data_IF_066171938619
#
_entry.id   IF_066171938619
#
_cell.length_a   1.000
_cell.length_b   1.000
_cell.length_c   1.000
_cell.angle_alpha   90.00
_cell.angle_beta   90.00
_cell.angle_gamma   90.00
#
_symmetry.space_group_name_H-M   'P 1'
#
loop_
_entity.id
_entity.type
_entity.pdbx_description
1 polymer ?
#
# COMPACT_ATOMS: atom_id res chain seq x y z
N UNK A 1 -8.95 -15.94 5.30
CA UNK A 1 -9.67 -15.19 5.51
C UNK A 1 -9.82 -14.03 4.48
N UNK A 2 -10.78 -13.86 4.13
CA UNK A 2 -10.96 -12.79 3.17
C UNK A 2 -11.20 -11.42 3.31
N UNK A 3 -11.28 -10.87 4.49
CA UNK A 3 -11.50 -9.44 4.85
C UNK A 3 -11.18 -9.30 6.39
N UNK A 4 -10.64 -8.19 6.73
CA UNK A 4 -10.09 -7.84 8.14
C UNK A 4 -11.83 -6.75 8.51
N UNK A 5 -12.07 -6.97 9.16
CA UNK A 5 -13.29 -5.64 9.65
C UNK A 5 -12.50 -5.28 11.17
N UNK A 6 -12.55 -4.12 10.94
CA UNK A 6 -12.22 -3.57 11.69
C UNK A 6 -13.19 -2.07 11.92
N UNK A 7 -13.03 -1.18 13.14
CA UNK A 7 -13.23 0.16 13.40
C UNK A 7 -12.48 0.92 13.34
N UNK A 8 -12.66 2.37 12.58
CA UNK A 8 -11.66 3.18 12.48
C UNK A 8 -12.84 4.61 12.66
N UNK A 9 -11.95 5.58 13.75
CA UNK A 9 -12.76 6.37 13.38
C UNK A 9 -14.59 6.20 14.32
N UNK A 10 -14.48 5.35 14.77
CA UNK A 10 -16.13 5.13 15.56
C UNK A 10 -16.52 4.70 13.88
N UNK A 11 -16.06 4.37 12.77
CA UNK A 11 -16.80 3.73 11.70
C UNK A 11 -16.64 2.10 11.17
N UNK A 12 -16.70 1.33 10.90
CA UNK A 12 -16.60 0.35 10.44
C UNK A 12 -16.24 0.48 9.18
N UNK A 13 -15.18 0.06 9.10
CA UNK A 13 -14.31 -0.59 7.45
C UNK A 13 -13.87 -2.33 7.28
N UNK A 14 -14.30 -2.61 6.16
CA UNK A 14 -13.31 -3.42 5.62
C UNK A 14 -12.28 -3.77 4.84
N UNK A 15 -11.25 -4.53 4.98
CA UNK A 15 -10.02 -4.29 4.13
C UNK A 15 -9.77 -5.68 3.96
N UNK A 16 -9.78 -5.31 2.65
CA UNK A 16 -9.23 -6.65 1.64
C UNK A 16 -7.61 -6.49 1.03
N UNK A 17 -7.13 -7.79 0.38
CA UNK A 17 -5.71 -7.55 0.46
C UNK A 17 -6.33 -8.18 -1.45
N UNK A 18 -5.31 -7.04 -1.85
CA UNK A 18 -5.31 -6.77 -3.80
C UNK A 18 -3.93 -6.75 -3.94
N UNK A 19 -2.56 -7.85 -3.29
CA UNK A 19 -1.51 -7.76 -3.61
C UNK A 19 -0.97 -9.23 -4.48
N UNK A 20 -1.91 -9.46 -4.65
CA UNK A 20 -1.70 -11.23 -5.36
C UNK A 20 -1.24 -12.32 -4.91
N UNK A 21 -1.10 -11.87 -3.42
CA UNK A 21 -0.12 -12.98 -2.55
C UNK A 21 -0.56 -12.73 -1.10
N UNK A 22 -0.29 -13.64 -0.54
CA UNK A 22 -1.13 -13.76 1.07
C UNK A 22 -0.28 -13.15 1.73
N UNK A 23 -1.32 -12.35 2.87
CA UNK A 23 -0.45 -10.98 3.93
C UNK A 23 -0.89 -11.83 5.18
N UNK A 24 0.08 -11.83 5.69
CA UNK A 24 0.18 -12.08 7.33
C UNK A 24 0.20 -10.63 8.19
N UNK A 25 -0.86 -10.10 8.78
CA UNK A 25 -0.84 -9.00 9.63
C UNK A 25 -0.53 -9.34 11.18
N UNK A 26 0.81 -8.29 11.09
CA UNK A 26 1.41 -9.39 13.01
C UNK A 26 1.07 -8.00 14.03
N UNK A 27 1.25 -8.69 15.15
CA UNK A 27 0.90 -7.50 16.43
C UNK A 27 2.26 -6.89 16.36
N UNK A 28 2.31 -6.26 18.00
CA UNK A 28 4.09 -5.59 18.05
C UNK A 28 4.92 -6.86 18.45
N UNK A 29 4.29 -7.96 19.08
CA UNK A 29 5.15 -9.17 19.06
C UNK A 29 5.71 -9.88 18.18
N UNK A 30 5.22 -9.40 16.66
CA UNK A 30 5.55 -9.76 15.82
C UNK A 30 4.94 -11.55 15.60
N UNK A 31 3.51 -11.44 16.17
CA UNK A 31 2.75 -12.75 16.24
C UNK A 31 1.76 -12.97 14.87
N UNK A 32 1.35 -13.11 14.17
CA UNK A 32 0.37 -13.23 13.02
C UNK A 32 -1.27 -13.52 13.63
N UNK A 33 -1.72 -12.19 13.68
CA UNK A 33 -3.31 -12.83 14.22
C UNK A 33 -4.07 -12.82 13.32
N UNK A 34 -3.31 -12.34 11.74
CA UNK A 34 -4.36 -12.27 10.94
C UNK A 34 -3.74 -12.80 9.48
N UNK A 35 -4.74 -13.17 8.25
CA UNK A 35 -4.41 -13.85 7.40
C UNK A 35 -4.90 -13.67 6.31
N UNK A 36 -4.53 -12.50 5.45
CA UNK A 36 -5.66 -12.42 4.29
C UNK A 36 -5.50 -12.97 2.58
N UNK A 37 -6.53 -13.46 2.41
CA UNK A 37 -6.12 -13.99 0.94
C UNK A 37 -6.29 -13.25 -0.04
N UNK A 38 -5.26 -12.94 -1.15
CA UNK A 38 -5.39 -12.15 -2.02
C UNK A 38 -6.97 -12.37 -2.94
N UNK A 39 -7.69 -11.13 -3.03
CA UNK A 39 -8.91 -11.03 -3.99
C UNK A 39 -8.62 -10.87 -5.25
N UNK A 40 -7.20 -10.45 -5.90
CA UNK A 40 -6.96 -9.99 -7.23
C UNK A 40 -5.64 -9.05 -7.13
N UNK A 41 -5.30 -8.61 -8.17
CA UNK A 41 -3.67 -7.73 -8.26
C UNK A 41 -3.93 -6.84 -8.71
N UNK A 42 -3.50 -5.57 -8.52
CA UNK A 42 -3.26 -4.39 -9.16
C UNK A 42 -2.27 -3.95 -9.86
N UNK A 43 -2.56 -2.53 -10.64
CA UNK A 43 -1.52 -2.22 -11.24
C UNK A 43 -1.44 -0.83 -10.94
N UNK A 44 -0.48 -0.12 -10.69
CA UNK A 44 -0.36 1.43 -10.94
C UNK A 44 -0.18 1.98 -12.33
N UNK A 45 -0.88 3.33 -12.60
CA UNK A 45 -0.42 3.38 -14.29
C UNK A 45 0.13 4.90 -13.63
N UNK A 46 1.57 4.84 -14.44
CA UNK A 46 2.10 6.05 -14.14
C UNK A 46 2.50 6.77 -15.39
N UNK A 47 3.03 7.95 -14.87
CA UNK A 47 3.19 8.98 -16.03
C UNK A 47 4.54 9.38 -16.06
N UNK A 48 5.61 10.10 -17.20
CA UNK A 48 6.32 10.79 -16.79
C UNK A 48 6.61 12.09 -17.59
N UNK A 49 7.22 12.78 -16.82
CA UNK A 49 7.30 14.22 -17.22
C UNK A 49 8.95 14.43 -16.92
N UNK A 50 9.18 15.67 -17.75
CA UNK A 50 10.49 16.36 -18.19
C UNK A 50 10.51 17.39 -16.61
N UNK A 51 11.31 17.71 -15.85
CA UNK A 51 11.67 19.05 -15.07
C UNK A 51 13.17 19.28 -15.20
N UNK A 52 12.92 20.69 -15.31
CA UNK A 52 14.26 21.53 -15.87
C UNK A 52 14.51 21.85 -14.43
N UNK A 53 15.82 21.39 -13.95
CA UNK A 53 16.50 22.15 -12.36
C UNK A 53 17.41 22.78 -13.19
N UNK A 54 17.20 24.15 -12.44
CA UNK A 54 18.37 25.28 -12.81
C UNK A 54 19.41 25.28 -11.56
N UNK A 55 21.03 25.16 -11.69
CA UNK A 55 21.97 25.46 -10.88
C UNK A 55 22.74 26.48 -11.37
N UNK A 56 22.25 27.92 -11.06
CA UNK A 56 23.28 28.72 -11.38
C UNK A 56 22.88 28.91 -12.53
N UNK A 57 24.17 28.82 -14.00
CA UNK A 57 24.40 28.92 -15.04
C UNK A 57 24.14 27.75 -15.76
N UNK A 58 23.72 26.46 -15.44
CA UNK A 58 23.60 25.25 -15.67
C UNK A 58 22.05 25.10 -15.65
N UNK A 59 22.10 24.19 -16.80
CA UNK A 59 20.16 23.55 -16.69
C UNK A 59 20.45 21.57 -17.15
N UNK A 60 19.42 21.58 -15.83
CA UNK A 60 19.72 19.82 -16.17
C UNK A 60 18.10 19.68 -16.48
N UNK A 61 17.99 18.50 -17.59
CA UNK A 61 16.47 18.10 -17.35
C UNK A 61 16.40 16.70 -16.85
N UNK A 62 15.69 16.29 -16.23
CA UNK A 62 15.25 15.15 -15.22
C UNK A 62 13.79 14.55 -15.55
N UNK A 63 13.59 13.58 -15.73
CA UNK A 63 12.83 12.69 -16.17
C UNK A 63 11.94 12.17 -14.68
N UNK A 64 10.90 12.65 -14.86
CA UNK A 64 10.28 12.15 -13.33
C UNK A 64 9.03 11.05 -13.76
N UNK A 65 8.63 10.10 -13.30
CA UNK A 65 7.47 9.15 -13.50
C UNK A 65 7.05 8.73 -11.92
N UNK A 66 5.50 9.44 -11.40
CA UNK A 66 5.08 9.51 -10.92
C UNK A 66 3.53 8.40 -10.85
N UNK A 67 3.20 7.73 -9.99
CA UNK A 67 1.62 7.06 -10.73
C UNK A 67 0.53 8.60 -10.35
N UNK A 68 -0.32 8.50 -11.01
CA UNK A 68 -1.48 8.74 -11.22
C UNK A 68 -3.41 8.17 -11.09
N UNK A 69 -3.18 7.05 -11.18
CA UNK A 69 -3.90 6.14 -10.82
C UNK A 69 -3.64 4.68 -10.88
N UNK A 70 -4.59 3.81 -10.41
CA UNK A 70 -4.46 2.11 -10.07
C UNK A 70 -5.62 1.69 -10.98
N UNK A 71 -5.24 0.67 -11.72
CA UNK A 71 -5.99 -0.35 -12.01
C UNK A 71 -6.28 -1.61 -11.32
N UNK A 72 -7.70 -2.63 -11.26
CA UNK A 72 -7.69 -3.73 -10.72
C UNK A 72 -8.33 -3.76 -9.48
N UNK A 73 -8.88 -2.77 -8.91
CA UNK A 73 -9.52 -2.16 -7.56
C UNK A 73 -11.22 -2.09 -8.12
N UNK A 74 -12.07 -2.08 -6.94
CA UNK A 74 -13.26 -2.00 -7.15
C UNK A 74 -13.64 -0.15 -7.29
N UNK A 75 -14.74 -0.44 -7.30
CA UNK A 75 -15.32 1.51 -7.29
C UNK A 75 -14.93 1.76 -5.83
N UNK A 76 -14.44 3.20 -5.72
CA UNK A 76 -14.70 3.60 -3.90
C UNK A 76 -15.47 3.48 -3.71
N UNK A 77 -15.23 2.91 -1.79
CA UNK A 77 -16.69 3.11 -1.17
C UNK A 77 -15.96 3.45 0.45
N UNK A 78 -17.08 4.42 1.05
CA UNK A 78 -16.54 5.02 1.91
C UNK A 78 -16.04 3.73 3.07
N UNK A 79 -16.79 2.29 3.02
CA UNK A 79 -16.73 1.25 4.15
C UNK A 79 -15.49 0.44 3.51
N UNK A 80 -15.14 0.23 2.66
CA UNK A 80 -13.90 -0.45 2.41
C UNK A 80 -12.62 -0.13 1.75
N UNK A 81 -11.56 -0.89 2.30
CA UNK A 81 -10.44 -0.22 1.98
C UNK A 81 -9.46 -1.19 1.40
N UNK A 82 -8.38 -1.31 0.52
CA UNK A 82 -7.87 -2.35 -0.16
C UNK A 82 -5.56 -2.17 0.19
N UNK A 83 -5.31 -3.11 0.51
CA UNK A 83 -4.38 -3.26 0.44
C UNK A 83 -3.61 -3.85 -1.08
N UNK A 84 -2.78 -2.97 -1.28
CA UNK A 84 -1.74 -3.05 -3.00
C UNK A 84 -0.60 -2.85 -2.10
N UNK A 85 0.22 -3.31 -3.66
CA UNK A 85 1.40 -3.81 -3.57
C UNK A 85 2.19 -2.06 -3.97
N UNK A 86 3.06 -1.70 -2.79
CA UNK A 86 3.49 -0.26 -3.25
C UNK A 86 4.65 -0.16 -4.47
N UNK A 87 4.90 0.78 -5.15
CA UNK A 87 5.67 1.20 -6.47
C UNK A 87 6.79 0.93 -6.15
N UNK A 88 7.75 0.84 -4.87
CA UNK A 88 8.67 0.80 -4.77
C UNK A 88 8.69 -0.24 -3.27
N UNK A 89 9.31 -1.71 -3.32
CA UNK A 89 9.49 -2.36 -2.62
C UNK A 89 9.75 -2.17 -0.68
N UNK A 90 10.53 -1.01 -0.55
CA UNK A 90 11.04 -0.40 0.19
C UNK A 90 10.94 1.21 0.62
N UNK A 91 9.73 1.65 0.36
CA UNK A 91 9.67 3.00 0.82
C UNK A 91 9.05 3.77 2.47
N UNK A 92 10.16 4.50 2.16
CA UNK A 92 9.69 5.20 3.94
C UNK A 92 8.92 6.05 4.06
N UNK A 93 8.35 5.95 5.37
CA UNK A 93 7.48 6.34 6.08
C UNK A 93 6.85 7.98 5.50
N UNK A 94 7.99 8.74 4.91
CA UNK A 94 8.16 10.21 4.35
C UNK A 94 7.67 10.59 2.94
N UNK A 95 7.94 9.29 1.81
CA UNK A 95 7.87 9.32 0.73
C UNK A 95 6.93 8.77 0.30
N UNK A 96 6.05 8.43 1.21
CA UNK A 96 4.55 8.02 0.51
C UNK A 96 3.75 8.84 0.23
N UNK A 97 3.43 9.61 0.70
CA UNK A 97 2.65 11.38 0.33
C UNK A 97 3.29 12.06 -0.38
N UNK A 98 4.75 11.54 -1.11
CA UNK A 98 5.39 12.61 -2.34
C UNK A 98 5.27 11.37 -2.86
N UNK A 99 5.03 10.19 -3.47
CA UNK A 99 4.84 9.25 -4.20
C UNK A 99 3.72 9.39 -4.52
N UNK A 100 2.64 9.17 -4.20
CA UNK A 100 1.05 8.72 -4.38
C UNK A 100 0.49 10.56 -4.44
N UNK A 101 0.53 11.25 -3.99
CA UNK A 101 0.06 12.47 -4.20
C UNK A 101 -0.68 13.03 -5.09
N UNK A 102 -0.54 12.18 -6.31
CA UNK A 102 -1.63 12.59 -7.08
C UNK A 102 -2.88 11.63 -7.64
N UNK A 103 -2.99 10.31 -6.68
CA UNK A 103 -3.67 9.55 -6.39
C UNK A 103 -4.58 10.19 -6.16
N UNK A 104 -5.84 10.19 -6.30
CA UNK A 104 -7.51 10.80 -5.69
C UNK A 104 -8.40 9.69 -4.89
N UNK A 105 -7.74 8.45 -4.77
CA UNK A 105 -8.73 7.35 -4.02
C UNK A 105 -8.18 7.64 -2.98
N UNK A 106 -8.90 7.56 -2.09
CA UNK A 106 -8.71 7.59 -0.54
C UNK A 106 -9.02 6.50 0.71
N UNK A 107 -8.78 5.45 -0.16
CA UNK A 107 -9.18 3.67 0.00
C UNK A 107 -8.23 2.94 -0.19
N UNK A 108 -6.79 3.17 0.04
CA UNK A 108 -5.74 2.46 -0.99
C UNK A 108 -4.29 2.20 0.65
N UNK A 109 -4.16 1.55 1.04
CA UNK A 109 -3.36 1.05 2.26
C UNK A 109 -1.80 0.02 1.39
N UNK A 110 -0.65 0.25 2.12
CA UNK A 110 0.24 -0.28 1.36
C UNK A 110 0.83 -0.95 2.84
N UNK A 111 1.45 -1.67 2.94
CA UNK A 111 2.24 -2.56 4.05
C UNK A 111 3.37 -1.70 3.83
N UNK A 112 3.88 -1.56 5.67
CA UNK A 112 5.84 -0.66 5.70
C UNK A 112 6.66 -1.80 5.88
N UNK A 113 7.32 -2.12 5.42
CA UNK A 113 8.65 -2.66 5.70
C UNK A 113 8.06 -3.98 5.82
N UNK A 114 7.55 -4.55 4.86
CA UNK A 114 7.15 -5.73 4.89
C UNK A 114 8.50 -7.10 5.06
N UNK A 115 8.15 -8.51 5.35
CA UNK A 115 8.99 -9.09 5.24
C UNK A 115 8.92 -10.20 4.56
N UNK A 116 9.35 -10.93 3.35
CA UNK A 116 8.96 -11.95 2.95
C UNK A 116 9.27 -13.21 3.16
N UNK A 117 8.48 -14.12 2.95
CA UNK A 117 8.48 -15.92 3.19
C UNK A 117 8.00 -16.19 2.44
N UNK A 118 8.53 -17.59 1.86
CA UNK A 118 8.50 -18.21 0.85
C UNK A 118 7.62 -19.16 1.86
N UNK A 119 6.68 -19.87 1.54
CA UNK A 119 5.75 -20.90 1.98
C UNK A 119 5.56 -22.24 1.12
N UNK A 120 5.69 -23.52 0.98
CA UNK A 120 5.88 -24.30 0.48
C UNK A 120 4.54 -24.75 -0.50
N UNK A 121 2.96 -24.47 0.62
CA UNK A 121 1.99 -24.45 -0.25
C UNK A 121 0.96 -23.85 -0.71
N UNK A 122 1.62 -21.99 -0.19
CA UNK A 122 1.51 -20.82 -0.58
C UNK A 122 1.92 -20.15 -1.21
N UNK A 123 3.18 -20.18 -1.35
CA UNK A 123 4.12 -19.35 -2.35
C UNK A 123 4.64 -18.35 -1.59
N UNK A 124 4.77 -17.05 -2.39
CA UNK A 124 5.43 -15.94 -0.93
C UNK A 124 4.39 -15.35 -0.23
N UNK A 125 4.61 -14.89 0.94
CA UNK A 125 3.70 -14.66 2.01
C UNK A 125 4.45 -13.25 2.63
N UNK A 126 4.19 -12.37 2.31
CA UNK A 126 4.24 -10.99 2.94
C UNK A 126 4.00 -11.06 4.60
N UNK A 127 4.44 -10.87 5.52
CA UNK A 127 4.24 -9.98 6.98
C UNK A 127 4.31 -9.00 7.18
N UNK A 128 3.47 -8.18 7.56
CA UNK A 128 3.86 -6.40 8.56
C UNK A 128 3.21 -6.51 9.57
N UNK A 129 3.59 -5.55 10.31
CA UNK A 129 2.38 -4.84 11.61
C UNK A 129 2.21 -3.62 10.96
N UNK A 130 2.85 -3.12 9.91
CA UNK A 130 1.97 -1.38 10.12
C UNK A 130 1.00 -1.72 8.83
N UNK A 131 0.03 -1.16 8.03
CA UNK A 131 -0.63 -0.61 6.74
C UNK A 131 -0.13 0.64 7.03
N UNK A 132 0.09 1.28 5.84
CA UNK A 132 0.00 2.63 5.74
C UNK A 132 -1.11 3.03 4.52
N UNK A 133 -2.11 4.06 5.31
CA UNK A 133 -2.74 4.74 4.41
C UNK A 133 -1.82 5.88 3.25
N UNK A 134 -1.82 5.91 1.84
CA UNK A 134 -1.34 6.57 0.82
C UNK A 134 -1.30 7.90 1.12
N UNK A 135 -2.58 8.91 1.48
CA UNK A 135 -2.54 9.99 2.04
C UNK A 135 -2.62 10.25 3.97
N UNK A 136 -2.90 9.53 4.49
CA UNK A 136 -2.75 9.70 5.99
C UNK A 136 -1.98 9.05 6.59
N UNK A 137 -2.15 8.94 8.00
CA UNK A 137 -1.07 8.30 8.73
C UNK A 137 -0.91 6.99 8.80
N UNK A 138 0.06 5.84 9.54
CA UNK A 138 -0.33 4.57 9.13
C UNK A 138 -0.73 3.65 10.21
N UNK A 139 -1.22 3.02 10.52
CA UNK A 139 -1.91 2.33 11.60
C UNK A 139 -1.18 0.90 12.36
N UNK A 140 -1.26 0.49 13.63
CA UNK A 140 -0.56 -0.39 13.90
C UNK A 140 -1.91 -1.23 14.34
N UNK A 141 -1.61 -2.52 13.90
CA UNK A 141 -2.31 -3.41 14.45
C UNK A 141 -2.17 -4.36 15.69
N UNK A 142 -2.46 -4.49 16.70
CA UNK A 142 -2.37 -5.09 17.78
C UNK A 142 -3.17 -6.25 17.52
N UNK A 143 -4.09 -6.84 17.17
CA UNK A 143 -5.26 -7.72 17.56
C UNK A 143 -6.27 -7.36 16.62
N UNK A 144 -7.06 -8.80 16.08
CA UNK A 144 -7.67 -8.68 14.82
C UNK A 144 -8.79 -8.76 15.74
#
# INVERSE_FOLDING_TARGET
MKALNVTLDGRPISIYNYTGGIIHLQNKKGETFCELESLGTTRWIQHSFLVMDMNGESYYLNQITAPDSIEGLPEETNNFFYIVNPIYDYQKELEIGLTYYNIKRQDILIPLYPTHHYQKDKGVVKKCSTLCHIHKYKWHWDEC
#
